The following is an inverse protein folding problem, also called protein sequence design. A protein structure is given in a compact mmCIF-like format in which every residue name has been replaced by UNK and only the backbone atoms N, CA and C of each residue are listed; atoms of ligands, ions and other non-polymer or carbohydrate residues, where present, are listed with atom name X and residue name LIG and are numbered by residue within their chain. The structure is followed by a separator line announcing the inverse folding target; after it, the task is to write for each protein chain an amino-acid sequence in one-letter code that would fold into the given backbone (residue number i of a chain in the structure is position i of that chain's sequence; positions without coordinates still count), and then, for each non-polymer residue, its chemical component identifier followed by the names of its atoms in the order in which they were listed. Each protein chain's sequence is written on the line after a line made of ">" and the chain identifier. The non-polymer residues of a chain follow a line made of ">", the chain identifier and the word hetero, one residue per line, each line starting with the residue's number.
data_IF_527836196902
#
_entry.id   IF_527836196902
#
_cell.length_a   1.000
_cell.length_b   1.000
_cell.length_c   1.000
_cell.angle_alpha   90.00
_cell.angle_beta   90.00
_cell.angle_gamma   90.00
#
_symmetry.space_group_name_H-M   'P 1'
#
loop_
_entity.id
_entity.type
_entity.pdbx_description
1 polymer ?
#
# COMPACT_ATOMS: atom_id res chain seq x y z
N UNK A 1 15.35 24.76 -1.43
CA UNK A 1 15.05 23.74 -2.29
C UNK A 1 15.13 22.50 -2.28
N UNK A 2 15.51 22.04 -1.03
CA UNK A 2 15.31 20.61 -0.54
C UNK A 2 13.89 20.97 0.08
N UNK A 3 13.19 21.39 0.93
CA UNK A 3 11.99 21.62 1.74
C UNK A 3 10.40 21.47 0.21
N UNK A 4 11.02 22.25 -0.47
CA UNK A 4 9.63 22.25 -1.48
C UNK A 4 9.36 20.72 -2.22
N UNK A 5 10.42 20.41 -2.54
CA UNK A 5 10.42 18.60 -3.01
C UNK A 5 10.04 17.60 -1.71
N UNK A 6 10.26 18.24 -0.90
CA UNK A 6 9.85 17.34 0.54
C UNK A 6 8.52 17.40 0.69
N UNK A 7 7.52 18.77 0.63
CA UNK A 7 6.18 18.98 0.58
C UNK A 7 5.67 18.60 -0.69
N UNK A 8 6.13 18.26 -1.71
CA UNK A 8 5.48 17.88 -2.92
C UNK A 8 5.16 16.23 -2.98
N UNK A 9 6.65 15.22 -1.94
CA UNK A 9 6.59 14.10 -2.17
C UNK A 9 5.27 13.83 -0.93
N UNK A 10 5.62 14.65 0.36
CA UNK A 10 4.64 14.16 1.51
C UNK A 10 2.86 14.33 0.42
N UNK A 11 2.81 15.34 -0.39
CA UNK A 11 1.45 15.46 -0.69
C UNK A 11 0.46 14.20 -1.64
N UNK A 12 2.03 13.93 -2.58
CA UNK A 12 1.82 12.69 -3.48
C UNK A 12 1.72 11.13 -2.72
N UNK A 13 1.92 11.35 -1.38
CA UNK A 13 2.12 10.15 -0.72
C UNK A 13 0.88 10.29 -0.19
N UNK A 14 0.12 10.94 0.53
CA UNK A 14 -1.26 11.69 0.67
C UNK A 14 -1.96 11.08 0.05
N UNK A 15 -2.01 12.21 -0.81
CA UNK A 15 -2.73 11.17 -2.56
C UNK A 15 -2.91 10.02 -2.96
N UNK A 16 -1.57 9.42 -2.66
CA UNK A 16 -1.98 7.39 -2.84
C UNK A 16 -2.45 6.91 -2.13
N UNK A 17 -2.14 7.22 -0.95
CA UNK A 17 -2.76 6.48 0.17
C UNK A 17 -4.52 6.80 0.31
N UNK A 18 -5.27 8.44 -0.34
CA UNK A 18 -6.44 8.27 -0.04
C UNK A 18 -7.12 7.93 -1.36
N UNK A 19 -6.68 7.68 -2.62
CA UNK A 19 -7.02 7.30 -3.99
C UNK A 19 -6.53 6.30 -4.20
N UNK A 20 -5.22 5.78 -4.82
CA UNK A 20 -4.72 4.84 -5.06
C UNK A 20 -5.13 3.30 -4.39
N UNK A 21 -4.77 3.33 -2.90
CA UNK A 21 -4.28 2.51 -1.80
C UNK A 21 -5.92 2.05 -1.98
N UNK A 22 -6.85 2.88 -1.74
CA UNK A 22 -8.43 3.00 -1.54
C UNK A 22 -9.33 1.91 -2.43
N UNK A 23 -9.36 2.53 -3.79
CA UNK A 23 -9.36 2.12 -4.98
C UNK A 23 -9.28 0.26 -5.11
N UNK A 24 -7.81 0.33 -4.65
CA UNK A 24 -6.99 -0.86 -4.82
C UNK A 24 -7.19 -1.77 -3.71
N UNK A 25 -7.38 -1.27 -2.66
CA UNK A 25 -8.74 -2.15 -1.42
C UNK A 25 -9.60 -2.71 -2.09
N UNK A 26 -10.90 -1.82 -2.19
CA UNK A 26 -12.37 -1.74 -2.58
C UNK A 26 -12.40 -3.20 -3.76
N UNK A 27 -11.33 -2.48 -4.99
CA UNK A 27 -11.58 -3.63 -5.63
C UNK A 27 -11.03 -4.75 -5.48
N UNK A 28 -10.17 -5.00 -4.31
CA UNK A 28 -9.85 -6.40 -3.57
C UNK A 28 -10.55 -7.31 -2.86
N UNK A 29 -11.41 -6.25 -2.41
CA UNK A 29 -12.80 -6.27 -1.38
C UNK A 29 -13.79 -7.22 -2.18
N UNK A 30 -13.82 -7.00 -3.65
CA UNK A 30 -14.95 -7.53 -4.26
C UNK A 30 -14.73 -8.62 -5.52
N UNK A 31 -12.59 -8.58 -5.59
CA UNK A 31 -12.28 -9.61 -6.17
C UNK A 31 -12.02 -11.24 -4.81
N UNK A 32 -12.14 -12.05 -5.66
CA UNK A 32 -11.44 -13.42 -4.93
C UNK A 32 -10.37 -12.93 -4.72
N UNK A 33 -9.47 -12.67 -3.53
CA UNK A 33 -8.28 -12.37 -3.31
C UNK A 33 -7.31 -13.45 -3.19
N UNK A 34 -7.30 -14.27 -4.66
CA UNK A 34 -5.92 -15.19 -4.74
C UNK A 34 -4.88 -14.42 -4.80
N UNK A 35 -3.54 -15.58 -4.22
CA UNK A 35 -2.74 -14.74 -3.48
C UNK A 35 -1.70 -14.72 -5.27
N UNK A 36 -1.97 -15.05 -5.60
CA UNK A 36 -1.49 -14.51 -7.09
C UNK A 36 -1.87 -12.90 -7.61
N UNK A 37 -2.99 -12.60 -7.26
CA UNK A 37 -3.42 -11.09 -7.36
C UNK A 37 -2.77 -10.19 -6.39
N UNK A 38 -2.83 -10.64 -5.25
CA UNK A 38 -2.08 -9.91 -4.14
C UNK A 38 -0.26 -9.26 -4.40
N UNK A 39 -0.01 -10.15 -5.08
CA UNK A 39 1.58 -10.39 -5.76
C UNK A 39 1.69 -9.34 -6.69
N UNK A 40 0.63 -9.39 -7.99
CA UNK A 40 0.57 -8.39 -8.53
C UNK A 40 0.31 -6.90 -8.05
N UNK A 41 -0.82 -6.94 -7.00
CA UNK A 41 -0.80 -5.76 -6.66
C UNK A 41 0.33 -5.07 -5.73
N UNK A 42 0.98 -5.90 -5.06
CA UNK A 42 2.42 -5.60 -4.17
C UNK A 42 3.18 -4.85 -5.13
N UNK A 43 3.70 -5.87 -6.09
CA UNK A 43 4.74 -5.18 -7.61
C UNK A 43 4.29 -4.10 -8.10
N UNK A 44 3.00 -3.82 -8.24
CA UNK A 44 2.87 -2.40 -8.70
C UNK A 44 2.58 -1.17 -7.43
N UNK A 45 1.96 -1.93 -6.31
CA UNK A 45 2.52 -0.43 -5.42
C UNK A 45 4.37 -0.44 -5.56
N UNK A 46 4.80 -1.24 -5.33
CA UNK A 46 6.34 -0.93 -5.12
C UNK A 46 6.90 -0.12 -6.30
N UNK A 47 6.52 -0.55 -7.69
CA UNK A 47 7.05 0.73 -8.82
C UNK A 47 6.08 1.81 -8.57
N UNK A 48 4.63 2.39 -7.95
CA UNK A 48 4.54 3.50 -7.56
C UNK A 48 5.78 4.26 -6.86
N UNK A 49 5.84 3.46 -5.82
CA UNK A 49 7.02 4.27 -4.75
C UNK A 49 8.19 4.65 -5.25
N UNK A 50 8.77 3.57 -6.09
CA UNK A 50 9.93 4.08 -6.67
C UNK A 50 9.91 5.11 -7.83
N UNK A 51 8.56 5.14 -8.13
CA UNK A 51 8.48 6.30 -8.90
C UNK A 51 8.17 7.65 -8.50
N UNK A 52 7.62 7.45 -7.67
CA UNK A 52 6.91 9.01 -6.56
C UNK A 52 8.22 9.03 -6.40
N UNK A 53 9.25 8.38 -5.51
CA UNK A 53 10.63 8.79 -4.80
C UNK A 53 11.67 8.93 -5.92
N UNK A 54 11.23 8.60 -7.20
CA UNK A 54 12.02 9.00 -8.66
C UNK A 54 13.21 8.32 -8.53
N UNK A 55 13.21 6.70 -7.97
CA UNK A 55 14.34 5.61 -7.31
C UNK A 55 14.49 4.89 -9.08
N UNK A 56 15.87 4.81 -9.54
CA UNK A 56 16.58 4.41 -10.86
C UNK A 56 16.32 2.84 -9.89
N UNK A 57 16.85 1.80 -11.11
CA UNK A 57 16.92 0.50 -10.66
C UNK A 57 18.17 0.08 -10.55
N UNK A 58 19.22 1.17 -10.96
CA UNK A 58 20.57 0.91 -10.48
C UNK A 58 20.83 1.36 -9.41
N UNK A 59 19.87 2.14 -8.74
CA UNK A 59 20.06 2.34 -6.89
C UNK A 59 20.07 1.26 -5.99
N UNK A 60 19.74 -0.11 -6.54
CA UNK A 60 19.46 -1.22 -5.69
C UNK A 60 19.13 -0.80 -4.12
N UNK A 61 17.90 -0.55 -4.18
CA UNK A 61 17.56 -0.36 -2.79
C UNK A 61 16.33 -1.05 -2.31
N UNK A 62 16.39 -1.71 -1.65
CA UNK A 62 15.52 -2.99 -1.24
C UNK A 62 13.81 -2.59 -1.10
N UNK A 63 13.32 -3.31 -1.55
CA UNK A 63 11.71 -2.74 -1.40
C UNK A 63 11.32 -2.49 0.27
N UNK A 64 11.97 -2.70 1.12
CA UNK A 64 11.98 -2.84 2.43
C UNK A 64 12.00 -1.55 3.08
N UNK A 65 13.01 -0.96 2.58
CA UNK A 65 13.64 0.77 2.56
C UNK A 65 12.52 1.69 1.93
N UNK A 66 12.12 1.39 0.82
CA UNK A 66 10.75 2.17 0.15
C UNK A 66 9.98 2.07 0.65
N UNK A 67 9.08 1.35 1.61
CA UNK A 67 8.33 0.79 2.50
C UNK A 67 9.01 1.93 3.81
N UNK A 68 9.62 1.72 3.86
CA UNK A 68 10.15 2.80 5.07
C UNK A 68 10.19 4.22 5.32
N UNK A 69 10.62 4.39 3.85
CA UNK A 69 10.90 5.78 3.62
C UNK A 69 9.03 6.25 3.19
N UNK A 70 8.54 5.44 2.88
CA UNK A 70 7.18 5.97 2.73
C UNK A 70 5.71 6.59 3.99
N UNK A 71 6.77 4.99 5.13
CA UNK A 71 5.98 5.25 6.40
C UNK A 71 4.82 4.45 5.97
N UNK A 72 4.31 3.56 4.88
CA UNK A 72 3.11 2.81 4.15
C UNK A 72 3.81 1.22 3.94
N UNK A 73 2.42 0.62 4.64
CA UNK A 73 2.54 -0.61 4.82
C UNK A 73 2.88 -1.34 3.16
N UNK A 74 3.09 -2.64 3.37
CA UNK A 74 3.28 -3.30 2.29
C UNK A 74 1.38 -3.45 2.00
N UNK A 75 1.03 -4.16 0.63
CA UNK A 75 -0.42 -4.48 0.07
C UNK A 75 -0.80 -5.59 1.02
N UNK A 76 0.75 -6.59 0.95
CA UNK A 76 -0.33 -7.96 2.03
C UNK A 76 -0.56 -7.58 3.52
N UNK A 77 0.22 -6.84 4.15
CA UNK A 77 0.18 -6.14 5.16
C UNK A 77 -1.37 -5.49 5.43
N UNK A 78 -1.46 -4.60 4.46
CA UNK A 78 -2.79 -4.23 4.44
C UNK A 78 -4.18 -4.70 4.51
N UNK A 79 -3.32 -5.69 3.31
CA UNK A 79 -5.03 -7.32 3.04
C UNK A 79 -4.63 -7.69 4.21
N UNK A 80 -3.97 -8.22 5.04
CA UNK A 80 -4.15 -9.15 6.51
C UNK A 80 -4.84 -8.33 7.30
N UNK A 81 -4.74 -7.01 7.29
CA UNK A 81 -4.94 -5.96 8.37
C UNK A 81 -6.62 -5.84 7.92
N UNK A 82 -7.03 -6.13 6.86
CA UNK A 82 -8.69 -5.83 6.65
C UNK A 82 -9.48 -6.94 7.12
N UNK A 83 -8.92 -8.31 6.50
CA UNK A 83 -9.32 -9.30 6.78
C UNK A 83 -9.54 -9.89 8.75
N UNK A 84 -8.28 -9.37 9.47
CA UNK A 84 -8.64 -9.27 10.51
C UNK A 84 -9.25 -8.24 11.28
N UNK A 85 -9.78 -7.46 10.42
CA UNK A 85 -10.62 -5.96 11.18
C UNK A 85 -11.98 -7.25 11.02
N UNK A 86 -11.96 -8.27 9.77
CA UNK A 86 -13.29 -8.27 8.76
C UNK A 86 -13.60 -9.82 10.29
N UNK A 87 -12.59 -10.26 10.46
CA UNK A 87 -12.79 -11.42 11.24
C UNK A 87 -12.71 -11.14 12.50
N UNK A 88 -12.46 -10.57 13.39
CA UNK A 88 -12.97 -9.57 14.07
C UNK A 88 -14.25 -8.81 14.39
N UNK A 89 -14.86 -8.35 13.17
CA UNK A 89 -16.43 -7.94 13.05
C UNK A 89 -17.23 -9.35 13.30
N UNK A 90 -16.46 -10.23 12.67
CA UNK A 90 -17.42 -11.68 12.73
C UNK A 90 -17.61 -12.00 13.78
N UNK A 91 -16.57 -12.10 14.98
CA UNK A 91 -16.77 -12.52 16.10
C UNK A 91 -17.37 -11.56 16.91
N UNK A 92 -17.68 -10.92 16.59
CA UNK A 92 -18.70 -9.82 17.74
C UNK A 92 -19.89 -9.77 17.04
N UNK A 93 -20.60 -10.53 16.25
CA UNK A 93 -21.96 -10.69 15.28
C UNK A 93 -22.34 -12.31 16.19
N UNK A 94 -21.46 -12.90 16.66
CA UNK A 94 -21.67 -14.16 17.29
C UNK A 94 -21.89 -14.20 18.81
N UNK A 95 -21.78 -12.77 19.53
CA UNK A 95 -21.96 -12.88 20.69
C UNK A 95 -23.40 -12.49 21.20
N UNK A 96 -24.36 -11.78 20.08
CA UNK A 96 -25.60 -11.81 19.82
C UNK A 96 -26.30 -12.58 19.51
#
# INVERSE_FOLDING_TARGET
>A
MADFLRIHLKTKLKMYKAVVLTTLLYGAETWTVYSSQARKLNHFHLSCFRRILKLRCQDRIPDTEVLEWTGILSIHAMVRQVLLRWSGHLLRMDDE
#
